data_IF_935004627861
#
_entry.id   IF_935004627861
#
_cell.length_a   1.000
_cell.length_b   1.000
_cell.length_c   1.000
_cell.angle_alpha   90.00
_cell.angle_beta   90.00
_cell.angle_gamma   90.00
#
_symmetry.space_group_name_H-M   'P 1'
#
loop_
_entity.id
_entity.type
_entity.pdbx_description
1 polymer ?
#
# COMPACT_ATOMS: atom_id res chain seq x y z
N UNK A 1 5.68 -6.85 -10.81
CA UNK A 1 5.49 -7.92 -10.48
C UNK A 1 6.12 -8.70 -9.33
N UNK A 2 7.18 -8.84 -10.49
CA UNK A 2 8.44 -9.37 -10.18
C UNK A 2 9.28 -8.80 -8.65
N UNK A 3 9.09 -7.89 -8.77
CA UNK A 3 10.11 -7.00 -7.42
C UNK A 3 9.32 -6.88 -6.04
N UNK A 4 8.53 -6.97 -6.00
CA UNK A 4 6.89 -7.56 -5.26
C UNK A 4 7.03 -9.01 -4.94
N UNK A 5 6.83 -10.00 -5.76
CA UNK A 5 7.24 -11.69 -5.39
C UNK A 5 8.35 -11.65 -4.65
N UNK A 6 10.07 -10.77 -5.19
CA UNK A 6 10.83 -11.38 -4.47
C UNK A 6 11.10 -10.66 -3.44
N UNK A 7 10.27 -9.85 -2.61
CA UNK A 7 9.68 -9.24 -1.31
C UNK A 7 9.13 -10.61 -0.41
N UNK A 8 8.46 -11.43 -0.91
CA UNK A 8 8.10 -12.63 -0.72
C UNK A 8 9.10 -13.75 -0.15
N UNK A 9 10.17 -13.54 -1.21
CA UNK A 9 10.76 -14.97 -1.11
C UNK A 9 11.90 -14.55 0.67
N UNK A 10 11.92 -13.83 1.04
CA UNK A 10 12.29 -14.20 2.44
C UNK A 10 11.87 -14.99 3.60
N UNK A 11 10.28 -15.13 3.28
CA UNK A 11 9.32 -16.23 4.19
C UNK A 11 9.95 -17.25 4.30
N UNK A 12 9.82 -18.18 5.11
CA UNK A 12 10.37 -19.37 5.41
C UNK A 12 9.15 -20.69 4.67
N UNK A 13 7.59 -20.36 4.24
CA UNK A 13 6.90 -20.76 3.29
C UNK A 13 6.26 -20.49 1.98
N UNK A 14 7.89 -19.34 1.18
CA UNK A 14 7.26 -18.57 0.47
C UNK A 14 7.25 -19.64 -0.57
N UNK A 15 6.46 -19.53 -1.18
CA UNK A 15 5.49 -20.75 -2.89
C UNK A 15 5.84 -19.50 -4.07
N UNK A 16 6.82 -19.11 -4.75
CA UNK A 16 6.54 -17.99 -5.84
C UNK A 16 5.48 -18.32 -6.73
N UNK A 17 5.14 -19.79 -7.31
CA UNK A 17 3.68 -19.65 -8.35
C UNK A 17 2.52 -19.22 -7.51
N UNK A 18 2.50 -19.30 -6.57
CA UNK A 18 1.02 -19.07 -5.17
C UNK A 18 1.10 -17.18 -5.57
N UNK A 19 2.08 -17.36 -4.86
CA UNK A 19 2.85 -15.36 -4.58
C UNK A 19 2.61 -14.69 -6.16
N UNK A 20 3.16 -15.00 -7.00
CA UNK A 20 3.24 -14.73 -8.39
C UNK A 20 1.72 -14.55 -8.87
N UNK A 21 0.87 -15.51 -8.70
CA UNK A 21 -0.46 -15.59 -9.04
C UNK A 21 -1.28 -14.68 -8.36
N UNK A 22 -1.66 -14.33 -7.25
CA UNK A 22 -1.73 -13.55 -6.02
C UNK A 22 -1.74 -11.58 -6.75
N UNK A 23 -0.86 -12.16 -6.65
CA UNK A 23 0.06 -10.33 -7.35
C UNK A 23 0.10 -9.67 -8.66
N UNK A 24 -0.20 -10.66 -9.65
CA UNK A 24 -0.61 -10.70 -11.04
C UNK A 24 -2.21 -10.44 -10.89
N UNK A 25 -2.85 -10.99 -10.11
CA UNK A 25 -4.10 -10.91 -10.15
C UNK A 25 -4.43 -9.52 -9.36
N UNK A 26 -3.89 -8.46 -8.57
CA UNK A 26 -4.50 -7.93 -7.82
C UNK A 26 -3.42 -6.46 -8.65
N UNK A 27 -2.61 -6.68 -9.26
CA UNK A 27 -2.04 -6.12 -10.45
C UNK A 27 -3.24 -6.08 -11.63
N UNK A 28 -4.05 -6.96 -12.12
CA UNK A 28 -4.83 -6.64 -13.02
C UNK A 28 -4.11 -7.80 -14.18
N UNK A 29 -3.23 -8.15 -14.50
CA UNK A 29 -2.72 -9.03 -15.03
C UNK A 29 -3.01 -10.63 -15.37
N UNK A 30 -4.05 -10.84 -14.33
CA UNK A 30 -4.87 -11.84 -14.58
C UNK A 30 -6.35 -12.01 -14.30
N UNK A 31 -6.92 -12.90 -14.38
CA UNK A 31 -8.64 -12.69 -14.66
C UNK A 31 -9.43 -12.15 -15.02
N UNK A 32 -10.31 -11.14 -14.15
CA UNK A 32 -10.95 -9.79 -15.06
C UNK A 32 -10.11 -8.70 -15.63
N UNK A 33 -8.83 -8.69 -15.36
CA UNK A 33 -8.19 -7.77 -15.36
C UNK A 33 -8.15 -6.53 -14.75
N UNK A 34 -8.59 -6.29 -14.07
CA UNK A 34 -9.36 -5.48 -12.84
C UNK A 34 -8.15 -4.67 -12.05
N UNK A 35 -7.46 -3.74 -12.11
CA UNK A 35 -6.74 -3.00 -11.32
C UNK A 35 -6.60 -2.58 -9.97
N UNK A 36 -6.58 -3.50 -8.73
CA UNK A 36 -7.42 -2.70 -7.92
C UNK A 36 -6.21 -2.41 -6.89
N UNK A 37 -6.74 -1.08 -6.30
CA UNK A 37 -6.50 -0.47 -5.54
C UNK A 37 -6.12 -0.39 -4.25
N UNK A 38 -5.68 -0.06 -3.23
CA UNK A 38 -5.97 -0.35 -1.63
C UNK A 38 -7.28 -0.17 -0.97
N UNK A 39 -7.77 -0.56 -0.17
CA UNK A 39 -9.54 -0.37 -0.11
C UNK A 39 -9.27 1.49 0.46
N UNK A 40 -9.93 1.43 1.26
CA UNK A 40 -10.82 2.97 1.54
C UNK A 40 -10.16 2.78 2.84
N UNK A 41 -10.12 3.82 3.65
CA UNK A 41 -10.12 4.05 5.26
C UNK A 41 -10.81 3.47 5.93
N UNK A 42 -12.42 3.23 6.09
CA UNK A 42 -13.31 2.64 6.02
C UNK A 42 -13.13 1.12 6.46
N UNK A 43 -12.73 0.94 5.21
CA UNK A 43 -12.62 -0.73 5.16
C UNK A 43 -11.11 -0.92 6.26
N UNK A 44 -9.84 -0.13 6.02
CA UNK A 44 -8.91 -0.45 6.96
C UNK A 44 -8.95 -0.56 7.99
N UNK A 45 -9.51 0.44 8.85
CA UNK A 45 -10.13 0.44 10.10
C UNK A 45 -10.73 -0.38 10.66
N UNK A 46 -11.83 -1.24 9.82
CA UNK A 46 -12.69 -2.51 10.26
C UNK A 46 -11.60 -3.55 10.09
N UNK A 47 -10.73 -3.39 9.82
CA UNK A 47 -9.35 -4.54 9.44
C UNK A 47 -8.31 -4.38 10.68
N UNK A 48 -8.36 -3.50 11.24
CA UNK A 48 -7.61 -3.28 12.27
C UNK A 48 -6.03 -2.65 11.72
N UNK A 49 -5.79 -2.40 9.88
CA UNK A 49 -4.87 -2.58 9.61
C UNK A 49 -3.84 -0.56 9.75
N UNK A 50 -4.79 0.18 10.53
CA UNK A 50 -4.29 1.45 10.67
C UNK A 50 -3.04 1.68 12.12
N UNK A 51 -2.27 1.93 11.84
CA UNK A 51 -1.10 2.61 12.74
C UNK A 51 -1.28 3.96 13.31
N UNK A 52 -2.00 3.96 13.88
CA UNK A 52 -2.05 5.16 15.01
C UNK A 52 -2.68 6.89 14.03
N UNK A 53 -4.06 7.03 14.52
CA UNK A 53 -4.40 8.54 13.34
C UNK A 53 -3.65 9.74 14.29
N UNK A 54 -3.04 10.63 13.11
CA UNK A 54 -2.45 11.54 13.62
C UNK A 54 -3.30 12.28 12.54
N UNK A 55 -3.09 13.85 12.88
CA UNK A 55 -3.82 14.98 11.94
C UNK A 55 -4.60 15.01 10.80
N UNK A 56 -3.26 14.39 9.71
CA UNK A 56 -3.45 14.21 8.30
C UNK A 56 -4.45 12.80 8.29
N UNK A 57 -4.32 11.76 9.11
CA UNK A 57 -4.99 10.78 9.15
C UNK A 57 -6.52 10.90 9.02
N UNK A 58 -6.91 11.80 10.13
CA UNK A 58 -8.17 12.22 10.66
C UNK A 58 -8.81 12.76 9.57
N UNK A 59 -8.21 13.88 8.69
CA UNK A 59 -8.65 14.54 7.86
C UNK A 59 -8.92 13.53 6.39
N UNK A 60 -8.32 12.56 5.93
CA UNK A 60 -8.56 11.70 4.85
C UNK A 60 -9.16 10.79 4.53
N UNK A 61 -9.61 10.29 3.74
CA UNK A 61 -10.97 9.17 3.70
C UNK A 61 -10.00 8.00 2.59
N UNK A 62 -9.20 8.28 2.39
CA UNK A 62 -8.09 7.29 1.33
C UNK A 62 -7.20 7.03 1.59
N UNK A 63 -6.64 5.93 2.00
CA UNK A 63 -4.73 5.89 2.08
C UNK A 63 -3.96 6.32 1.67
N UNK A 64 -4.18 6.20 0.18
CA UNK A 64 -2.96 7.09 -0.96
C UNK A 64 -2.84 8.43 -0.68
N UNK A 65 -4.10 8.95 -0.04
CA UNK A 65 -4.42 10.20 -0.21
C UNK A 65 -3.21 10.52 0.93
N UNK A 66 -3.81 9.83 2.58
CA UNK A 66 -2.46 9.96 3.92
C UNK A 66 -1.46 10.15 3.32
N UNK A 67 -0.75 9.45 2.51
CA UNK A 67 0.62 8.91 2.01
C UNK A 67 1.02 10.33 1.06
N UNK A 68 -0.06 10.31 0.03
CA UNK A 68 0.82 11.67 -0.67
C UNK A 68 0.67 13.25 0.11
N UNK A 69 0.12 13.45 1.33
CA UNK A 69 0.09 14.47 2.11
C UNK A 69 1.13 13.94 2.87
N UNK A 70 1.84 13.04 3.26
CA UNK A 70 2.83 13.10 4.51
C UNK A 70 4.18 13.20 3.53
N UNK A 71 4.19 12.58 2.43
CA UNK A 71 5.24 13.04 1.38
C UNK A 71 5.42 14.29 0.70
N UNK A 72 4.29 15.21 0.61
CA UNK A 72 4.59 16.61 0.70
C UNK A 72 5.22 17.01 2.14
N UNK A 73 4.73 16.60 3.21
CA UNK A 73 5.09 17.20 4.07
C UNK A 73 6.58 17.51 4.40
N UNK A 74 7.16 16.01 3.86
CA UNK A 74 8.07 15.32 4.28
C UNK A 74 9.25 16.28 3.22
N UNK A 75 8.93 16.24 1.97
CA UNK A 75 9.76 17.12 0.97
C UNK A 75 9.79 18.84 1.24
N UNK A 76 8.55 19.23 2.32
CA UNK A 76 9.05 20.77 2.31
C UNK A 76 9.61 20.90 3.80
N UNK A 77 9.52 19.81 4.98
CA UNK A 77 10.32 20.09 5.56
C UNK A 77 11.84 19.99 5.15
N UNK A 78 12.40 18.99 4.18
CA UNK A 78 13.58 19.01 3.77
C UNK A 78 14.90 20.20 3.01
N UNK A 79 13.65 20.93 3.14
CA UNK A 79 14.27 22.30 2.65
C UNK A 79 14.19 23.18 3.12
N UNK A 80 14.08 23.58 4.07
CA UNK A 80 14.22 24.08 5.68
C UNK A 80 16.05 24.12 6.31
N UNK A 81 16.51 22.97 5.91
CA UNK A 81 18.00 22.80 6.25
C UNK A 81 19.03 22.32 5.55
N UNK A 82 19.58 23.54 4.18
CA UNK A 82 20.71 24.05 3.84
C UNK A 82 20.47 25.30 4.00
#
# INVERSE_FOLDING_TARGET
>A
VDSVVKLFSSLSDFDEKMTRYQVEHIAGKRGSRTKYTSPNCDTLRTHGLCLGPDEICRSVRHPLTYYRRKLKTIKLGGRKGS
#
